data_IF_652629692454
#
_entry.id   IF_652629692454
#
_cell.length_a   1.000
_cell.length_b   1.000
_cell.length_c   1.000
_cell.angle_alpha   90.00
_cell.angle_beta   90.00
_cell.angle_gamma   90.00
#
_symmetry.space_group_name_H-M   'P 1'
#
loop_
_entity.id
_entity.type
_entity.pdbx_description
1 polymer ?
#
# COMPACT_ATOMS: atom_id res chain seq x y z
N UNK A 1 -17.35 -1.93 49.84
CA UNK A 1 -16.90 -0.71 48.43
C UNK A 1 -18.17 -0.58 47.73
N UNK A 2 -17.94 0.53 46.41
CA UNK A 2 -19.14 0.49 46.01
C UNK A 2 -19.63 -0.14 45.30
N UNK A 3 -20.94 -0.63 44.59
CA UNK A 3 -20.26 -1.68 43.73
C UNK A 3 -19.92 -1.82 42.21
N UNK A 4 -19.41 -0.65 41.90
CA UNK A 4 -18.60 -0.43 40.39
C UNK A 4 -17.26 -0.67 41.16
N UNK A 5 -16.57 -0.43 42.33
CA UNK A 5 -15.32 -1.02 42.78
C UNK A 5 -15.21 -2.72 42.88
N UNK A 6 -16.19 -3.53 43.51
CA UNK A 6 -15.92 -4.72 43.10
C UNK A 6 -16.02 -5.32 41.69
N UNK A 7 -17.18 -4.67 40.97
CA UNK A 7 -17.65 -4.81 39.62
C UNK A 7 -16.13 -4.75 39.21
N UNK A 8 -15.31 -4.14 39.18
CA UNK A 8 -14.10 -3.58 38.33
C UNK A 8 -12.51 -4.56 39.36
N UNK A 9 -12.74 -5.30 40.09
CA UNK A 9 -11.63 -6.34 40.36
C UNK A 9 -12.09 -7.52 39.94
N UNK A 10 -13.84 -8.06 39.19
CA UNK A 10 -14.13 -8.73 38.55
C UNK A 10 -14.22 -9.29 37.49
N UNK A 11 -13.82 -7.94 36.62
CA UNK A 11 -13.64 -7.92 35.52
C UNK A 11 -12.89 -8.90 34.63
N UNK A 12 -13.55 -9.09 33.61
CA UNK A 12 -12.23 -10.02 32.64
C UNK A 12 -10.93 -9.51 32.15
N UNK A 13 -10.09 -9.68 32.37
CA UNK A 13 -8.79 -9.15 30.90
C UNK A 13 -9.18 -8.66 29.99
N UNK A 14 -9.08 -7.84 29.10
CA UNK A 14 -8.53 -7.80 27.56
C UNK A 14 -9.96 -7.98 27.15
N UNK A 15 -10.86 -7.33 27.60
CA UNK A 15 -12.09 -7.17 26.96
C UNK A 15 -12.52 -5.25 27.03
N UNK A 16 -13.25 -5.39 25.45
CA UNK A 16 -13.38 -3.83 24.83
C UNK A 16 -14.90 -4.22 24.40
N UNK A 17 -15.46 -3.10 25.32
CA UNK A 17 -17.28 -2.54 25.40
C UNK A 17 -17.47 -1.84 24.30
N UNK A 18 -18.47 -1.46 23.37
CA UNK A 18 -18.38 -0.29 22.20
C UNK A 18 -19.65 -0.85 22.11
N UNK A 19 -20.33 0.50 22.00
CA UNK A 19 -21.99 1.12 21.98
C UNK A 19 -22.40 0.28 19.96
N UNK A 20 -22.87 -0.17 20.26
CA UNK A 20 -23.37 -0.53 19.08
C UNK A 20 -24.28 0.51 18.24
N UNK A 21 -24.80 1.39 18.29
CA UNK A 21 -24.81 2.64 17.62
C UNK A 21 -23.82 3.57 16.95
N UNK A 22 -22.51 3.67 17.86
CA UNK A 22 -21.08 4.04 17.13
C UNK A 22 -20.81 3.08 15.92
N UNK A 23 -20.82 2.13 15.66
CA UNK A 23 -20.20 1.15 15.12
C UNK A 23 -20.80 1.31 13.56
N UNK A 24 -22.36 1.16 13.76
CA UNK A 24 -23.16 1.69 12.58
C UNK A 24 -22.41 2.48 11.18
N UNK A 25 -21.83 3.72 12.09
CA UNK A 25 -21.13 4.73 11.28
C UNK A 25 -19.60 4.46 10.43
N UNK A 26 -19.14 3.37 11.60
CA UNK A 26 -17.62 2.52 11.10
C UNK A 26 -17.76 2.07 9.74
N UNK A 27 -16.34 2.29 9.05
CA UNK A 27 -16.14 1.49 7.95
C UNK A 27 -14.98 0.36 7.84
N UNK A 28 -14.90 0.42 9.62
CA UNK A 28 -13.75 -0.46 10.01
C UNK A 28 -13.70 -0.51 11.15
N UNK A 29 -13.32 -2.04 11.99
CA UNK A 29 -13.10 -1.92 13.24
C UNK A 29 -12.33 -0.85 13.88
N UNK A 30 -12.62 -0.16 14.86
CA UNK A 30 -11.25 0.50 15.62
C UNK A 30 -11.05 -0.23 16.84
N UNK A 31 -10.95 -2.03 16.74
CA UNK A 31 -10.98 -1.97 17.92
C UNK A 31 -9.74 -3.51 17.80
N UNK A 32 -8.61 -3.45 18.39
CA UNK A 32 -7.96 -5.06 17.99
C UNK A 32 -8.53 -5.96 18.02
N UNK A 33 -8.56 -6.85 16.63
CA UNK A 33 -9.04 -8.40 16.85
C UNK A 33 -8.91 -8.99 17.75
N UNK A 34 -7.47 -9.03 18.60
CA UNK A 34 -7.33 -10.18 19.67
C UNK A 34 -7.65 -9.52 20.80
N UNK A 35 -8.36 -8.81 21.34
CA UNK A 35 -9.37 -8.49 22.21
C UNK A 35 -10.51 -8.77 22.41
N UNK A 36 -11.41 -9.80 23.39
CA UNK A 36 -12.52 -9.81 23.34
C UNK A 36 -13.55 -8.77 23.19
N UNK A 37 -14.41 -8.71 22.43
CA UNK A 37 -15.23 -7.18 21.74
C UNK A 37 -16.95 -7.81 22.17
N UNK A 38 -17.71 -6.47 23.13
CA UNK A 38 -18.83 -6.89 23.82
C UNK A 38 -19.11 -5.05 23.04
N UNK A 39 -20.56 -5.81 22.17
CA UNK A 39 -21.42 -4.21 21.03
C UNK A 39 -22.27 -4.35 22.16
N UNK A 40 -22.35 -3.36 22.93
CA UNK A 40 -23.97 -3.48 23.51
C UNK A 40 -25.13 -2.49 22.94
N UNK A 41 -26.14 -3.20 23.10
CA UNK A 41 -27.39 -2.38 22.18
C UNK A 41 -27.35 -2.35 21.04
N UNK A 42 -26.86 -3.88 20.23
CA UNK A 42 -26.74 -3.92 18.58
C UNK A 42 -28.34 -3.50 18.30
N UNK A 43 -28.54 -2.99 17.29
CA UNK A 43 -29.51 -2.69 16.85
C UNK A 43 -29.67 -3.44 15.50
N UNK A 44 -28.51 -3.17 14.27
CA UNK A 44 -28.63 -3.81 12.66
C UNK A 44 -27.78 -4.66 12.78
N UNK A 45 -28.45 -6.01 12.59
CA UNK A 45 -27.97 -7.28 12.37
C UNK A 45 -27.05 -7.46 11.28
N UNK A 46 -27.72 -6.74 9.73
CA UNK A 46 -26.95 -6.62 8.32
C UNK A 46 -25.06 -5.62 8.72
N UNK A 47 -25.35 -4.55 9.03
CA UNK A 47 -24.66 -3.52 9.41
C UNK A 47 -23.19 -3.89 9.96
N UNK A 48 -23.79 -4.53 11.44
CA UNK A 48 -22.87 -5.39 12.57
C UNK A 48 -21.98 -6.44 11.41
N UNK A 49 -23.12 -6.94 10.60
CA UNK A 49 -22.19 -8.43 10.21
C UNK A 49 -21.47 -8.14 9.08
N UNK A 50 -21.38 -6.77 8.29
CA UNK A 50 -21.00 -6.49 7.07
C UNK A 50 -19.41 -5.91 7.38
N UNK A 51 -19.78 -4.90 9.23
CA UNK A 51 -18.31 -4.67 9.52
C UNK A 51 -17.77 -5.72 10.00
N UNK A 52 -18.05 -6.82 10.45
CA UNK A 52 -17.39 -8.04 11.07
C UNK A 52 -16.56 -8.56 10.55
N UNK A 53 -17.85 -8.71 8.79
CA UNK A 53 -16.78 -9.57 8.09
C UNK A 53 -16.14 -9.21 6.92
N UNK A 54 -15.40 -7.97 7.47
CA UNK A 54 -14.19 -7.47 6.93
C UNK A 54 -13.12 -7.94 7.29
N UNK A 55 -13.07 -8.90 8.80
CA UNK A 55 -12.00 -9.12 9.35
C UNK A 55 -12.00 -10.49 10.39
N UNK A 56 -13.34 -10.75 10.28
CA UNK A 56 -13.24 -12.29 10.98
C UNK A 56 -13.93 -13.25 9.62
N UNK A 57 -13.63 -14.36 9.73
CA UNK A 57 -13.96 -15.44 8.61
C UNK A 57 -15.77 -15.95 9.13
N UNK A 58 -16.54 -16.20 7.85
CA UNK A 58 -17.89 -16.65 7.61
C UNK A 58 -18.30 -17.48 9.51
N UNK A 59 -17.58 -18.53 9.52
CA UNK A 59 -17.41 -18.89 10.88
C UNK A 59 -17.06 -18.97 12.21
N UNK A 60 -16.78 -17.87 12.40
CA UNK A 60 -16.20 -17.17 13.62
C UNK A 60 -17.44 -17.13 14.96
N UNK A 61 -17.12 -17.44 15.41
CA UNK A 61 -18.31 -17.93 17.06
C UNK A 61 -18.93 -16.32 17.75
N UNK A 62 -20.09 -16.04 18.02
CA UNK A 62 -20.60 -15.04 18.33
C UNK A 62 -20.91 -15.29 19.59
N UNK A 63 -21.71 -14.64 20.29
CA UNK A 63 -22.61 -14.95 21.24
C UNK A 63 -23.47 -13.86 21.25
N UNK A 64 -25.04 -13.78 21.19
CA UNK A 64 -26.31 -13.07 21.78
C UNK A 64 -26.39 -13.09 23.20
N UNK A 65 -26.13 -11.89 23.93
CA UNK A 65 -26.16 -11.86 25.03
C UNK A 65 -28.22 -11.24 25.24
N UNK A 66 -28.82 -12.20 25.84
CA UNK A 66 -30.25 -11.60 25.76
C UNK A 66 -30.55 -10.92 27.03
N UNK A 67 -31.66 -10.09 26.87
CA UNK A 67 -32.23 -9.71 28.25
C UNK A 67 -33.29 -10.16 28.62
N UNK A 68 -32.95 -10.65 30.03
CA UNK A 68 -34.02 -10.89 30.58
C UNK A 68 -33.94 -10.41 31.80
N UNK A 69 -35.58 -9.90 32.19
CA UNK A 69 -36.49 -9.01 33.42
C UNK A 69 -35.85 -9.39 34.19
N UNK A 70 -36.18 -10.45 34.62
CA UNK A 70 -35.96 -11.18 35.66
C UNK A 70 -35.12 -12.31 36.32
N UNK A 71 -33.87 -12.70 35.31
CA UNK A 71 -33.18 -13.25 35.88
C UNK A 71 -31.91 -13.21 35.51
N UNK A 72 -30.65 -14.06 35.67
CA UNK A 72 -29.16 -13.83 34.77
C UNK A 72 -29.33 -13.76 33.29
N UNK A 73 -28.35 -12.80 32.99
CA UNK A 73 -28.11 -13.16 31.50
C UNK A 73 -27.67 -14.06 30.94
N UNK A 74 -28.52 -14.77 30.12
CA UNK A 74 -28.39 -15.74 29.21
C UNK A 74 -27.60 -15.67 27.58
N UNK A 75 -26.94 -16.56 27.43
CA UNK A 75 -25.87 -16.37 25.94
C UNK A 75 -26.24 -17.18 25.44
N UNK A 76 -26.36 -16.82 23.78
CA UNK A 76 -26.68 -17.94 22.75
C UNK A 76 -25.79 -17.93 21.81
N UNK A 77 -24.99 -18.90 21.31
CA UNK A 77 -23.74 -19.02 20.33
C UNK A 77 -24.57 -18.70 19.23
N UNK A 78 -23.64 -18.33 18.10
CA UNK A 78 -24.16 -18.02 16.87
C UNK A 78 -22.62 -17.87 15.87
N UNK A 79 -23.24 -18.72 14.53
CA UNK A 79 -21.53 -17.76 13.67
C UNK A 79 -22.02 -16.80 13.00
N UNK A 80 -20.61 -16.17 12.77
CA UNK A 80 -20.71 -15.01 11.90
C UNK A 80 -21.69 -14.76 10.66
N UNK A 81 -21.49 -15.85 10.05
CA UNK A 81 -22.88 -16.12 8.44
C UNK A 81 -23.89 -15.64 8.84
N UNK A 82 -24.57 -16.34 10.00
CA UNK A 82 -26.17 -16.56 10.42
C UNK A 82 -26.08 -15.01 10.87
N UNK A 83 -25.59 -14.24 11.30
CA UNK A 83 -25.62 -12.44 12.50
C UNK A 83 -26.81 -11.52 11.38
N UNK A 84 -26.70 -12.04 10.06
CA UNK A 84 -27.37 -11.06 8.83
C UNK A 84 -28.94 -11.28 9.50
N UNK A 85 -28.85 -13.09 9.10
CA UNK A 85 -30.44 -13.52 9.29
C UNK A 85 -31.37 -13.78 10.68
N UNK A 86 -30.41 -12.69 12.17
CA UNK A 86 -31.35 -13.34 12.96
C UNK A 86 -32.70 -12.31 13.31
N UNK A 87 -32.96 -11.22 12.50
CA UNK A 87 -33.80 -10.74 12.27
C UNK A 87 -33.85 -9.72 14.03
N UNK A 88 -35.48 -9.62 14.23
CA UNK A 88 -35.40 -8.88 15.32
C UNK A 88 -34.82 -9.15 16.63
N UNK A 89 -34.45 -10.49 17.11
CA UNK A 89 -33.91 -10.69 18.05
C UNK A 89 -32.76 -10.20 18.37
N UNK A 90 -31.69 -9.28 18.05
CA UNK A 90 -30.30 -8.57 17.91
C UNK A 90 -30.73 -7.44 18.51
N UNK A 91 -32.20 -6.76 17.72
CA UNK A 91 -32.38 -5.20 18.40
C UNK A 91 -32.88 -5.25 19.92
N UNK A 92 -33.33 -6.51 20.38
CA UNK A 92 -33.51 -6.92 21.83
C UNK A 92 -32.68 -7.48 22.64
N UNK A 93 -31.20 -7.64 22.20
CA UNK A 93 -30.29 -8.38 22.75
C UNK A 93 -29.72 -7.07 24.11
N UNK A 94 -29.27 -7.64 24.77
CA UNK A 94 -28.50 -6.82 25.99
C UNK A 94 -26.94 -6.55 24.94
N UNK A 95 -26.41 -7.37 24.92
CA UNK A 95 -25.00 -7.55 23.93
C UNK A 95 -24.95 -8.31 23.26
N UNK A 96 -23.93 -8.43 21.83
CA UNK A 96 -23.57 -9.56 20.96
C UNK A 96 -21.82 -9.00 21.64
N UNK A 97 -21.54 -10.65 21.52
CA UNK A 97 -20.15 -10.59 22.09
C UNK A 97 -19.46 -11.84 21.05
N UNK A 98 -17.92 -11.21 20.64
CA UNK A 98 -17.39 -11.16 19.26
C UNK A 98 -15.97 -12.08 20.30
N UNK A 99 -15.52 -13.17 20.12
CA UNK A 99 -14.41 -13.88 20.57
C UNK A 99 -13.38 -13.41 19.74
N UNK A 100 -12.17 -13.09 20.65
CA UNK A 100 -10.60 -12.75 20.35
C UNK A 100 -10.35 -13.29 18.96
N UNK A 101 -9.90 -12.80 18.08
CA UNK A 101 -8.92 -13.48 16.93
C UNK A 101 -7.89 -13.77 17.50
N UNK A 102 -6.65 -14.44 16.61
CA UNK A 102 -5.41 -14.69 17.27
C UNK A 102 -4.82 -13.62 16.71
N UNK A 103 -3.51 -13.45 18.18
CA UNK A 103 -2.57 -11.93 18.63
C UNK A 103 -2.02 -11.53 17.25
N UNK A 104 -1.43 -12.74 16.57
CA UNK A 104 -1.25 -12.31 14.86
C UNK A 104 -1.61 -11.63 14.11
N UNK A 105 -3.12 -11.25 14.10
CA UNK A 105 -3.77 -10.60 13.29
C UNK A 105 -3.87 -9.11 13.91
N UNK A 106 -3.07 -8.72 15.02
CA UNK A 106 -3.40 -7.32 15.64
C UNK A 106 -2.26 -6.61 15.23
N UNK A 107 -2.41 -5.74 14.95
CA UNK A 107 -0.77 -4.34 14.59
C UNK A 107 -0.50 -3.59 15.42
N UNK A 108 -1.11 -3.93 16.87
CA UNK A 108 -0.62 -3.61 17.97
C UNK A 108 0.30 -4.39 18.56
N UNK A 109 -0.45 -5.69 18.78
CA UNK A 109 0.72 -6.92 18.74
C UNK A 109 1.82 -6.98 17.48
N UNK A 110 1.67 -6.89 16.31
CA UNK A 110 2.87 -6.61 15.52
C UNK A 110 4.23 -5.60 15.85
N UNK A 111 3.06 -4.00 16.29
CA UNK A 111 4.06 -3.33 16.95
C UNK A 111 4.77 -3.77 18.22
N UNK A 112 3.92 -4.62 18.86
CA UNK A 112 4.64 -5.27 20.33
C UNK A 112 5.66 -6.21 20.04
N UNK A 113 5.85 -6.85 19.09
CA UNK A 113 6.89 -8.07 18.44
C UNK A 113 8.28 -7.09 18.23
N UNK A 114 8.06 -6.08 17.67
CA UNK A 114 9.02 -5.17 16.95
C UNK A 114 9.65 -4.66 18.31
N UNK A 115 9.18 -4.06 18.92
CA UNK A 115 9.81 -3.57 20.59
C UNK A 115 9.90 -4.55 21.14
N UNK A 116 9.63 -6.02 21.33
CA UNK A 116 10.44 -6.63 22.21
C UNK A 116 12.01 -7.03 21.16
N UNK A 117 12.09 -7.40 19.81
CA UNK A 117 12.96 -7.83 18.88
C UNK A 117 13.85 -6.71 19.33
N UNK A 118 13.71 -5.54 19.40
CA UNK A 118 14.73 -4.10 19.67
C UNK A 118 14.86 -4.26 21.19
N UNK A 119 14.39 -4.73 22.54
CA UNK A 119 14.44 -4.58 23.88
C UNK A 119 14.75 -5.21 24.35
N UNK A 120 16.48 -4.81 25.55
CA UNK A 120 17.46 -5.42 25.58
C UNK A 120 16.96 -6.48 26.05
N UNK A 121 18.27 -7.54 25.63
CA UNK A 121 17.46 -9.26 25.47
C UNK A 121 17.02 -9.60 24.32
N UNK A 122 17.15 -8.47 23.33
CA UNK A 122 16.04 -9.33 22.01
C UNK A 122 17.11 -9.33 21.04
N UNK A 123 17.14 -9.05 19.93
CA UNK A 123 17.75 -9.61 19.06
C UNK A 123 18.87 -8.57 18.16
N UNK A 124 20.36 -9.15 18.68
CA UNK A 124 21.16 -8.20 18.20
C UNK A 124 21.43 -7.66 16.86
N UNK A 125 20.66 -8.27 16.05
CA UNK A 125 21.23 -7.59 14.65
C UNK A 125 19.80 -6.35 14.92
N UNK A 126 18.47 -6.93 15.14
CA UNK A 126 17.45 -5.76 14.74
C UNK A 126 18.04 -4.67 15.63
N UNK A 127 18.50 -4.54 16.30
CA UNK A 127 19.16 -3.60 17.83
C UNK A 127 20.03 -2.68 17.24
N UNK A 128 21.01 -3.13 16.56
CA UNK A 128 22.07 -2.77 15.86
C UNK A 128 21.23 -1.72 14.36
N UNK A 129 20.25 -1.87 13.90
CA UNK A 129 19.81 -1.34 12.70
C UNK A 129 19.38 0.39 12.94
N UNK A 130 19.24 1.07 12.37
CA UNK A 130 19.41 2.76 11.91
C UNK A 130 18.25 3.34 10.45
N UNK A 131 18.01 4.00 10.45
CA UNK A 131 17.33 4.49 9.46
C UNK A 131 18.14 4.06 8.16
N UNK A 132 18.99 4.45 8.18
CA UNK A 132 20.03 4.65 6.76
C UNK A 132 20.38 3.29 7.01
N UNK A 133 20.83 2.21 7.90
CA UNK A 133 21.00 0.45 6.99
C UNK A 133 19.88 -0.13 6.84
N UNK A 134 18.75 0.15 6.97
CA UNK A 134 17.17 -0.33 6.43
C UNK A 134 16.96 0.24 4.91
N UNK A 135 17.54 1.44 4.40
CA UNK A 135 17.05 1.70 3.02
C UNK A 135 17.44 1.15 2.10
N UNK A 136 17.97 -0.02 1.71
CA UNK A 136 18.46 -0.86 1.03
C UNK A 136 17.63 -1.80 0.96
N UNK A 137 17.70 -2.68 1.86
CA UNK A 137 16.14 -3.70 2.61
C UNK A 137 15.12 -2.95 1.85
N UNK A 138 14.68 -1.57 2.65
CA UNK A 138 12.84 -1.35 2.37
C UNK A 138 13.15 -1.47 0.42
N UNK A 139 13.86 -0.77 -0.23
CA UNK A 139 13.90 -0.50 -1.58
C UNK A 139 13.54 -2.21 -2.19
N UNK A 140 14.57 -3.20 -1.76
CA UNK A 140 14.04 -4.02 -2.11
C UNK A 140 12.60 -4.77 -2.08
N UNK A 141 11.88 -4.65 -0.83
CA UNK A 141 10.93 -5.08 -0.54
C UNK A 141 9.87 -4.76 -1.21
N UNK A 142 10.01 -3.23 -1.65
CA UNK A 142 9.38 -1.91 -2.23
C UNK A 142 8.89 -2.51 -3.78
N UNK A 143 10.56 -3.50 -4.54
CA UNK A 143 10.82 -4.02 -5.68
C UNK A 143 9.94 -5.72 -6.14
N UNK A 144 10.08 -5.80 -4.49
CA UNK A 144 9.26 -7.60 -4.64
C UNK A 144 7.86 -7.35 -4.30
N UNK A 145 7.42 -6.61 -3.96
CA UNK A 145 6.56 -5.88 -4.35
C UNK A 145 5.61 -6.02 -5.26
N UNK A 146 6.38 -4.99 -5.97
CA UNK A 146 6.04 -4.58 -7.31
C UNK A 146 5.99 -5.87 -8.50
N UNK A 147 7.43 -6.82 -8.37
CA UNK A 147 7.31 -8.02 -8.90
C UNK A 147 5.91 -9.39 -8.55
N UNK A 148 5.76 -9.05 -7.18
CA UNK A 148 4.23 -9.82 -7.45
C UNK A 148 3.23 -9.23 -7.73
N UNK A 149 3.40 -7.76 -7.87
CA UNK A 149 2.16 -7.43 -8.82
C UNK A 149 1.93 -7.73 -10.31
N UNK A 150 3.34 -7.50 -10.85
CA UNK A 150 3.52 -7.98 -12.38
C UNK A 150 3.07 -8.82 -12.58
N UNK A 151 3.46 -10.03 -11.95
CA UNK A 151 3.11 -11.43 -11.80
C UNK A 151 1.73 -11.61 -11.18
N UNK A 152 0.76 -10.67 -11.10
CA UNK A 152 -0.45 -11.47 -10.13
C UNK A 152 -0.14 -12.18 -9.34
N UNK A 153 0.68 -12.18 -8.60
CA UNK A 153 0.81 -13.44 -7.45
C UNK A 153 0.18 -12.75 -6.18
N UNK A 154 -1.16 -12.85 -5.78
CA UNK A 154 -1.64 -12.31 -4.55
C UNK A 154 -0.95 -12.99 -3.51
N UNK A 155 -0.38 -13.99 -3.32
CA UNK A 155 0.16 -14.49 -1.75
C UNK A 155 1.53 -13.87 -1.73
N UNK A 156 2.31 -13.90 -2.67
CA UNK A 156 3.74 -12.76 -2.49
C UNK A 156 3.07 -11.50 -2.36
N UNK A 157 2.20 -11.21 -3.08
CA UNK A 157 1.73 -9.53 -2.66
C UNK A 157 1.67 -9.10 -1.22
N UNK A 158 0.92 -10.05 -0.63
CA UNK A 158 0.52 -9.89 0.85
C UNK A 158 1.79 -10.55 1.75
N UNK A 159 2.36 -11.10 1.11
CA UNK A 159 3.77 -11.39 1.87
C UNK A 159 4.65 -9.87 2.13
N UNK A 160 5.04 -9.30 0.84
CA UNK A 160 5.99 -8.19 0.77
C UNK A 160 4.79 -6.84 1.46
N UNK A 161 3.81 -6.66 1.00
CA UNK A 161 3.17 -5.94 2.31
C UNK A 161 3.13 -6.11 3.59
N UNK A 162 3.39 -7.33 4.20
CA UNK A 162 3.90 -7.08 5.14
C UNK A 162 5.06 -6.58 5.80
N UNK A 163 6.33 -7.23 4.80
CA UNK A 163 7.36 -6.59 4.89
C UNK A 163 7.68 -5.30 4.79
N UNK A 164 7.22 -4.63 3.73
CA UNK A 164 6.73 -3.19 3.84
C UNK A 164 6.49 -2.41 4.93
N UNK A 165 5.34 -3.09 5.54
CA UNK A 165 4.59 -2.39 7.10
C UNK A 165 5.95 -3.22 7.95
N UNK A 166 6.59 -3.78 8.31
CA UNK A 166 7.98 -4.36 8.77
C UNK A 166 8.93 -3.02 8.76
N UNK A 167 9.17 -2.63 7.51
CA UNK A 167 9.80 -1.65 7.20
C UNK A 167 9.66 -0.04 8.23
N UNK A 168 8.44 0.07 8.01
CA UNK A 168 7.62 1.49 8.48
C UNK A 168 7.51 0.92 9.88
N UNK A 169 6.84 -0.02 10.83
CA UNK A 169 7.15 -0.07 12.08
C UNK A 169 8.20 -0.03 12.84
N UNK A 170 9.73 -0.76 12.08
CA UNK A 170 10.77 -1.02 12.69
C UNK A 170 11.53 0.46 12.46
N UNK A 171 10.89 1.22 11.52
CA UNK A 171 11.71 3.11 11.74
C UNK A 171 11.09 3.58 12.67
N UNK A 172 9.58 3.18 12.74
CA UNK A 172 8.89 3.93 13.97
C UNK A 172 9.38 3.89 15.92
N UNK A 173 10.04 2.33 15.39
CA UNK A 173 10.20 2.00 16.62
C UNK A 173 11.74 2.78 17.05
N UNK A 174 12.41 2.77 16.10
CA UNK A 174 14.06 3.21 16.30
C UNK A 174 13.64 4.80 16.70
N UNK A 175 12.70 5.55 16.09
CA UNK A 175 12.38 6.74 16.32
C UNK A 175 12.31 7.41 18.01
N UNK A 176 11.42 6.31 17.96
CA UNK A 176 10.80 6.36 19.58
C UNK A 176 12.06 6.44 20.19
N UNK A 177 12.52 5.27 20.14
CA UNK A 177 14.31 5.34 21.08
C UNK A 177 14.90 5.99 21.16
N UNK A 178 14.81 6.96 19.76
CA UNK A 178 15.42 8.02 20.03
C UNK A 178 15.11 9.36 20.60
N UNK A 179 13.81 9.12 21.03
CA UNK A 179 12.76 10.21 21.23
C UNK A 179 12.54 11.08 19.95
N UNK A 180 12.29 11.09 18.70
CA UNK A 180 12.16 11.48 17.97
C UNK A 180 10.39 12.31 17.55
N UNK A 181 10.29 10.84 17.58
CA UNK A 181 8.61 10.53 16.83
C UNK A 181 8.05 8.77 17.42
N UNK A 182 6.94 8.76 17.00
CA UNK A 182 6.23 7.20 17.63
C UNK A 182 5.21 7.14 16.57
N UNK A 183 4.60 5.70 16.23
CA UNK A 183 3.93 5.37 15.23
C UNK A 183 2.02 6.14 15.08
N UNK A 184 2.35 6.77 16.30
CA UNK A 184 1.31 7.64 16.58
C UNK A 184 0.81 8.74 15.84
N UNK A 185 2.57 9.25 15.62
CA UNK A 185 2.62 10.38 14.83
C UNK A 185 2.68 10.19 13.39
N UNK A 186 3.20 9.44 13.10
CA UNK A 186 2.83 8.77 11.65
C UNK A 186 1.69 8.26 11.26
N UNK A 187 1.13 7.75 11.70
CA UNK A 187 -0.59 7.87 11.71
C UNK A 187 -1.18 9.08 11.42
N UNK A 188 -1.37 9.66 12.86
CA UNK A 188 -1.48 10.99 12.22
C UNK A 188 -1.15 12.03 11.45
N UNK A 189 0.06 11.70 11.33
CA UNK A 189 0.49 12.77 10.01
C UNK A 189 -0.39 12.69 8.65
N UNK A 190 -0.06 11.13 8.70
CA UNK A 190 -1.28 10.22 7.03
C UNK A 190 -2.46 10.82 7.19
N UNK A 191 -3.04 10.50 8.17
CA UNK A 191 -4.61 10.33 8.80
C UNK A 191 -4.96 12.24 7.78
N UNK A 192 -4.46 12.99 9.26
CA UNK A 192 -4.86 14.50 8.57
C UNK A 192 -4.35 15.12 7.27
N UNK A 193 -3.45 14.17 6.66
CA UNK A 193 -3.07 14.94 5.13
C UNK A 193 -4.47 14.13 3.94
N UNK A 194 -4.97 13.02 4.43
CA UNK A 194 -5.43 12.24 3.69
C UNK A 194 -7.28 13.14 3.88
N UNK A 195 -7.28 13.48 5.35
CA UNK A 195 -9.21 13.74 5.66
C UNK A 195 -9.30 15.22 4.98
N UNK A 196 -7.64 15.98 5.00
CA UNK A 196 -7.58 17.53 4.65
C UNK A 196 -7.71 17.31 3.25
N UNK A 197 -7.31 16.45 2.15
CA UNK A 197 -7.48 16.06 0.65
C UNK A 197 -8.63 15.75 0.54
N UNK A 198 -9.75 15.14 1.58
CA UNK A 198 -10.46 14.52 0.87
C UNK A 198 -11.73 14.81 1.70
N UNK A 199 -12.12 15.78 2.15
CA UNK A 199 -12.64 16.52 2.55
C UNK A 199 -14.07 16.71 1.76
N UNK A 200 -14.25 16.48 0.79
CA UNK A 200 -15.46 16.29 0.22
C UNK A 200 -16.44 15.04 0.96
N UNK A 201 -15.69 14.16 0.74
CA UNK A 201 -16.10 12.30 1.00
C UNK A 201 -15.98 12.43 2.94
N UNK A 202 -15.42 13.00 3.50
CA UNK A 202 -15.27 13.49 5.33
C UNK A 202 -16.64 14.01 6.12
N UNK A 203 -16.53 15.57 5.08
CA UNK A 203 -17.49 16.76 5.64
C UNK A 203 -19.27 16.49 4.73
N UNK A 204 -19.10 15.56 3.77
CA UNK A 204 -20.32 15.09 3.03
C UNK A 204 -20.74 15.99 2.25
N UNK A 205 -19.37 17.34 1.77
CA UNK A 205 -19.90 18.32 0.97
C UNK A 205 -20.68 18.19 -0.70
N UNK A 206 -20.04 17.39 -0.90
CA UNK A 206 -20.40 17.73 -2.54
C UNK A 206 -20.13 15.99 -2.60
N UNK A 207 -20.99 15.14 -3.82
CA UNK A 207 -20.55 13.95 -4.85
C UNK A 207 -19.99 14.68 -6.02
N UNK A 208 -18.60 14.17 -5.92
CA UNK A 208 -17.55 14.93 -6.93
C UNK A 208 -17.91 13.70 -8.54
N UNK A 209 -17.60 14.04 -9.43
CA UNK A 209 -16.82 12.95 -10.58
C UNK A 209 -15.69 12.79 -10.22
N UNK A 210 -14.81 11.61 -10.50
CA UNK A 210 -13.55 11.55 -10.68
C UNK A 210 -12.19 12.32 -11.48
N UNK A 211 -13.03 13.57 -11.89
CA UNK A 211 -11.53 14.40 -12.90
C UNK A 211 -12.33 15.32 -12.30
N UNK A 212 -13.30 16.15 -11.15
CA UNK A 212 -13.37 16.95 -10.08
C UNK A 212 -12.67 16.63 -9.04
N UNK A 213 -12.38 15.25 -8.39
CA UNK A 213 -11.74 15.20 -7.43
C UNK A 213 -10.48 15.30 -7.49
N UNK A 214 -10.01 14.70 -8.52
CA UNK A 214 -8.49 14.62 -9.11
C UNK A 214 -8.27 16.74 -9.10
N UNK A 215 -8.37 17.32 -10.17
CA UNK A 215 -8.29 19.17 -9.88
C UNK A 215 -8.68 19.73 -8.23
N UNK A 216 -9.66 19.28 -7.87
CA UNK A 216 -9.55 19.11 -6.28
C UNK A 216 -8.42 18.85 -5.67
N UNK A 217 -8.04 17.92 -5.43
CA UNK A 217 -6.73 17.22 -4.86
C UNK A 217 -5.57 18.21 -4.93
N UNK A 218 -5.44 18.00 -6.24
CA UNK A 218 -3.86 19.03 -6.87
C UNK A 218 -4.82 20.41 -6.55
N UNK A 219 -5.63 21.18 -5.85
CA UNK A 219 -5.81 22.44 -5.51
C UNK A 219 -5.46 22.09 -3.72
N UNK A 220 -5.91 21.36 -3.37
CA UNK A 220 -5.94 21.33 -1.77
C UNK A 220 -4.27 20.43 -1.53
N UNK A 221 -3.73 20.05 -2.73
CA UNK A 221 -1.93 19.99 -2.53
C UNK A 221 -1.22 21.16 -1.99
N UNK A 222 -1.78 22.21 -2.89
CA UNK A 222 -0.94 23.69 -3.62
C UNK A 222 -1.36 24.24 -1.94
N UNK A 223 -2.60 24.05 -1.46
CA UNK A 223 -2.95 25.40 -0.06
C UNK A 223 -2.24 24.94 0.57
N UNK A 224 -1.92 22.63 1.20
CA UNK A 224 -1.41 22.83 1.73
C UNK A 224 0.23 23.02 2.33
N UNK A 225 0.56 23.19 0.97
CA UNK A 225 1.91 23.62 0.74
C UNK A 225 1.86 25.31 1.57
N UNK A 226 1.09 25.75 1.20
CA UNK A 226 0.95 27.52 0.96
C UNK A 226 0.82 27.43 2.64
N UNK A 227 0.35 26.49 3.40
CA UNK A 227 0.67 26.32 5.11
C UNK A 227 1.88 26.35 5.84
N UNK A 228 2.78 25.58 5.49
CA UNK A 228 4.34 25.13 5.45
C UNK A 228 4.88 26.12 4.98
N UNK A 229 5.65 27.14 5.41
CA UNK A 229 6.67 28.23 4.91
C UNK A 229 7.60 27.87 4.01
N UNK A 230 7.55 26.66 3.84
CA UNK A 230 8.47 26.08 2.83
C UNK A 230 8.28 26.96 1.23
N UNK A 231 9.42 27.89 0.82
CA UNK A 231 9.39 28.02 -0.66
C UNK A 231 10.06 27.03 -1.34
N UNK A 232 8.91 26.26 -1.72
CA UNK A 232 9.33 25.02 -2.58
C UNK A 232 9.23 25.50 -4.05
N UNK A 233 10.30 25.06 -4.84
CA UNK A 233 10.32 25.21 -6.41
C UNK A 233 9.28 24.10 -7.08
N UNK A 234 9.36 24.68 -8.14
CA UNK A 234 8.66 23.94 -9.15
C UNK A 234 8.81 22.02 -8.90
N UNK A 235 9.52 21.69 -9.21
CA UNK A 235 10.61 20.19 -8.80
C UNK A 235 10.77 20.04 -7.41
N UNK A 236 10.81 21.03 -6.41
CA UNK A 236 10.96 20.46 -5.07
C UNK A 236 10.51 18.93 -4.58
N UNK A 237 10.77 17.91 -3.94
CA UNK A 237 10.53 17.11 -3.25
C UNK A 237 9.99 16.09 -4.29
N UNK A 238 10.76 15.70 -5.17
CA UNK A 238 11.03 14.78 -6.32
C UNK A 238 12.27 14.36 -5.80
N UNK A 239 12.51 13.06 -5.43
CA UNK A 239 13.41 12.05 -4.53
C UNK A 239 14.63 12.15 -6.06
N UNK A 240 15.88 12.71 -5.19
CA UNK A 240 17.26 12.44 -6.19
C UNK A 240 17.42 11.33 -6.21
N UNK A 241 16.89 10.15 -5.17
CA UNK A 241 17.25 8.37 -5.81
C UNK A 241 16.59 8.00 -6.11
N UNK A 242 15.17 8.43 -6.73
CA UNK A 242 15.13 7.67 -8.09
C UNK A 242 15.30 6.90 -8.91
N UNK A 243 14.63 6.37 -9.24
CA UNK A 243 14.90 5.98 -11.14
C UNK A 243 14.68 6.75 -12.04
N UNK A 244 15.40 6.85 -12.73
CA UNK A 244 15.77 8.15 -13.95
C UNK A 244 14.52 8.39 -14.68
N UNK A 245 13.96 7.65 -15.33
CA UNK A 245 12.60 7.39 -15.49
C UNK A 245 11.75 7.65 -15.40
N UNK A 246 11.42 6.96 -13.90
CA UNK A 246 10.38 7.97 -12.68
C UNK A 246 10.45 9.16 -12.71
N UNK A 247 11.85 10.03 -12.44
CA UNK A 247 11.98 11.00 -12.43
C UNK A 247 12.32 11.79 -13.24
N UNK A 248 12.43 11.87 -14.76
CA UNK A 248 11.83 12.66 -15.55
C UNK A 248 10.62 12.30 -15.72
N UNK A 249 9.77 11.04 -15.71
CA UNK A 249 8.63 11.36 -15.51
C UNK A 249 7.77 12.44 -15.03
N UNK A 250 8.25 12.07 -13.32
CA UNK A 250 7.54 13.01 -12.33
C UNK A 250 7.70 14.33 -12.63
N UNK A 251 9.05 15.13 -13.35
CA UNK A 251 9.37 16.47 -13.58
C UNK A 251 8.58 17.04 -14.69
N UNK A 252 9.09 16.14 -15.69
CA UNK A 252 7.84 16.31 -16.58
C UNK A 252 6.22 16.81 -16.48
N UNK A 253 5.56 16.07 -15.72
CA UNK A 253 4.22 15.86 -15.43
C UNK A 253 3.95 16.87 -14.41
N UNK A 254 5.38 17.51 -13.71
CA UNK A 254 4.93 18.76 -12.72
C UNK A 254 4.75 20.03 -13.71
N UNK A 255 6.17 20.06 -14.76
CA UNK A 255 6.22 21.03 -15.28
C UNK A 255 4.92 21.52 -16.16
N UNK A 256 4.27 20.29 -17.07
CA UNK A 256 2.87 20.68 -17.64
C UNK A 256 2.00 21.05 -16.42
N UNK A 257 1.94 21.20 -15.66
CA UNK A 257 0.70 21.64 -14.73
C UNK A 257 0.84 23.13 -14.78
N UNK A 258 2.31 24.06 -14.89
CA UNK A 258 2.30 25.30 -15.11
C UNK A 258 2.16 25.38 -16.55
N UNK A 259 1.85 25.11 -17.34
CA UNK A 259 1.71 25.09 -18.75
C UNK A 259 2.65 24.50 -19.43
N UNK A 260 4.23 24.85 -18.89
CA UNK A 260 5.09 24.10 -19.77
C UNK A 260 4.86 23.09 -20.47
N UNK A 261 4.14 22.84 -21.38
CA UNK A 261 4.04 21.65 -22.16
C UNK A 261 3.97 21.78 -22.99
N UNK A 262 3.83 20.80 -24.22
CA UNK A 262 3.33 20.83 -25.78
C UNK A 262 1.53 21.17 -25.84
N UNK A 263 1.70 22.07 -26.94
CA UNK A 263 0.08 22.43 -27.75
C UNK A 263 -0.98 20.59 -28.12
N UNK A 264 0.35 19.89 -28.38
CA UNK A 264 -0.66 18.44 -29.07
C UNK A 264 1.19 17.44 -28.82
N UNK A 265 0.37 16.28 -29.05
CA UNK A 265 1.23 15.16 -29.32
C UNK A 265 2.40 15.16 -30.72
N UNK A 266 2.03 16.25 -31.80
CA UNK A 266 2.56 16.11 -32.96
C UNK A 266 4.45 16.92 -32.26
N UNK A 267 4.09 17.53 -31.61
CA UNK A 267 5.64 18.53 -31.32
C UNK A 267 6.17 17.62 -30.16
N UNK A 268 5.57 16.46 -29.63
CA UNK A 268 6.24 15.69 -28.90
C UNK A 268 7.13 14.25 -29.66
N UNK A 269 6.21 14.12 -30.74
CA UNK A 269 6.75 13.24 -32.27
C UNK A 269 8.16 14.07 -32.58
N UNK A 270 8.11 15.62 -33.21
CA UNK A 270 8.82 16.32 -33.41
C UNK A 270 10.18 16.62 -32.96
N UNK A 271 9.82 16.52 -31.67
CA UNK A 271 11.24 16.95 -30.30
C UNK A 271 11.95 15.17 -30.30
N UNK A 272 11.19 13.71 -30.32
CA UNK A 272 12.00 12.89 -30.27
C UNK A 272 12.50 12.22 -31.48
N UNK A 273 12.01 13.03 -33.24
CA UNK A 273 12.84 12.95 -34.05
C UNK A 273 14.04 13.92 -34.01
N UNK A 274 14.06 14.95 -33.60
CA UNK A 274 15.25 15.80 -33.36
C UNK A 274 16.18 15.54 -32.67
N UNK A 275 16.17 14.81 -31.46
CA UNK A 275 16.80 14.08 -30.50
C UNK A 275 17.78 13.13 -30.85
N UNK A 276 16.30 12.63 -31.89
CA UNK A 276 17.36 10.99 -32.74
C UNK A 276 18.51 11.62 -33.70
N UNK A 277 18.26 12.69 -34.06
CA UNK A 277 18.85 13.24 -35.35
C UNK A 277 20.31 13.98 -34.82
N UNK A 278 20.09 14.57 -33.85
CA UNK A 278 21.04 15.22 -32.54
C UNK A 278 22.15 13.99 -32.46
N UNK A 279 21.16 12.71 -31.73
CA UNK A 279 22.55 11.94 -30.89
C UNK A 279 23.25 11.72 -32.17
N UNK A 280 22.85 10.82 -33.89
CA UNK A 280 23.22 10.61 -34.78
C UNK A 280 24.20 11.16 -35.38
N UNK A 281 24.31 12.89 -35.24
CA UNK A 281 25.18 13.67 -35.60
C UNK A 281 26.12 14.32 -34.88
N UNK A 282 25.89 14.00 -33.63
CA UNK A 282 27.27 13.96 -32.44
C UNK A 282 28.37 13.22 -32.70
N UNK A 283 29.51 13.88 -32.81
CA UNK A 283 30.54 13.44 -33.22
C UNK A 283 31.62 13.08 -31.92
N UNK A 284 31.53 13.17 -31.01
CA UNK A 284 32.24 13.07 -29.59
C UNK A 284 31.53 12.23 -28.74
N UNK A 285 32.05 11.16 -27.68
CA UNK A 285 31.46 10.67 -27.06
C UNK A 285 30.49 11.01 -26.11
N UNK A 286 31.36 12.59 -25.02
CA UNK A 286 30.50 12.82 -24.49
C UNK A 286 29.24 14.02 -24.92
N UNK A 287 29.13 14.41 -26.29
CA UNK A 287 28.10 14.64 -26.93
C UNK A 287 26.88 13.48 -26.69
N UNK A 288 27.85 12.32 -27.57
CA UNK A 288 26.59 11.38 -27.65
C UNK A 288 25.75 10.75 -26.30
N UNK A 289 26.66 11.31 -24.86
CA UNK A 289 25.79 10.38 -23.80
C UNK A 289 25.16 11.70 -23.43
N UNK A 290 25.17 13.36 -23.95
CA UNK A 290 24.39 14.05 -23.46
C UNK A 290 23.17 13.76 -24.00
N UNK A 291 22.81 13.90 -25.57
CA UNK A 291 22.56 13.48 -26.62
C UNK A 291 21.70 12.39 -26.83
N UNK A 292 21.68 11.20 -25.70
CA UNK A 292 21.16 10.02 -25.59
C UNK A 292 20.21 10.46 -23.98
N UNK A 293 20.77 11.16 -23.04
CA UNK A 293 19.85 11.33 -22.31
C UNK A 293 18.76 12.11 -22.35
N UNK A 294 18.76 13.24 -23.63
CA UNK A 294 17.97 14.26 -24.07
C UNK A 294 16.96 13.35 -24.85
N UNK A 295 17.11 12.28 -25.47
CA UNK A 295 16.42 11.06 -25.96
C UNK A 295 15.60 10.15 -25.46
N UNK A 296 16.16 9.98 -24.07
CA UNK A 296 15.69 9.04 -22.92
C UNK A 296 14.38 9.99 -22.23
N UNK A 297 14.74 11.43 -22.32
CA UNK A 297 14.01 12.43 -21.69
C UNK A 297 12.71 12.87 -22.59
N UNK A 298 12.83 12.98 -23.59
CA UNK A 298 11.68 13.03 -24.95
C UNK A 298 11.55 11.69 -25.39
N UNK A 299 11.72 10.68 -25.15
CA UNK A 299 10.70 9.44 -24.67
C UNK A 299 9.84 9.20 -23.43
N UNK A 300 10.29 9.53 -22.85
CA UNK A 300 9.67 9.84 -21.39
C UNK A 300 8.33 11.09 -21.32
N UNK A 301 8.76 11.81 -22.11
CA UNK A 301 7.60 12.74 -22.18
C UNK A 301 6.75 12.04 -23.18
N UNK A 302 6.52 11.35 -24.60
CA UNK A 302 5.95 10.46 -25.00
C UNK A 302 5.24 9.55 -24.34
N UNK A 303 5.79 9.16 -23.48
CA UNK A 303 5.26 8.09 -22.75
C UNK A 303 4.32 9.01 -21.67
N UNK A 304 4.37 10.00 -21.42
CA UNK A 304 3.61 10.72 -20.31
C UNK A 304 2.30 11.21 -21.25
N UNK A 305 2.61 11.63 -22.35
CA UNK A 305 1.34 11.98 -22.85
C UNK A 305 0.35 11.02 -23.81
N UNK A 306 1.06 9.84 -23.68
CA UNK A 306 0.50 8.57 -24.32
C UNK A 306 -0.04 7.80 -22.80
N UNK A 307 -0.16 8.49 -21.28
CA UNK A 307 -0.76 8.00 -20.27
C UNK A 307 -0.03 6.55 -19.62
N UNK A 308 1.27 6.57 -20.22
CA UNK A 308 2.09 5.14 -19.98
C UNK A 308 3.56 5.53 -19.06
N UNK A 309 3.50 4.75 -17.86
CA UNK A 309 4.55 4.85 -16.74
C UNK A 309 5.60 4.24 -17.78
N UNK A 310 6.67 5.15 -18.15
CA UNK A 310 8.04 4.56 -18.86
C UNK A 310 8.75 3.49 -17.77
N UNK A 311 8.69 3.77 -16.81
CA UNK A 311 9.63 2.56 -15.90
C UNK A 311 8.62 1.38 -15.73
N UNK A 312 8.03 1.11 -15.51
CA UNK A 312 7.03 -0.18 -15.35
C UNK A 312 7.09 -0.59 -16.71
N UNK A 313 6.86 0.36 -17.86
CA UNK A 313 7.15 -0.46 -19.34
C UNK A 313 8.87 -0.84 -19.41
N UNK A 314 9.58 -0.59 -19.35
CA UNK A 314 10.83 -0.86 -19.47
C UNK A 314 11.07 -2.18 -18.69
N UNK A 315 10.66 -2.13 -17.46
CA UNK A 315 10.83 -3.37 -16.89
C UNK A 315 9.79 -4.52 -16.97
N UNK A 316 8.75 -4.60 -17.51
CA UNK A 316 7.90 -5.31 -17.96
C UNK A 316 9.07 -5.71 -19.74
N UNK A 317 9.39 -4.93 -20.14
CA UNK A 317 10.76 -5.15 -21.40
C UNK A 317 11.44 -6.29 -21.52
N UNK A 318 11.95 -5.56 -19.89
CA UNK A 318 13.58 -6.44 -19.55
C UNK A 318 12.94 -7.81 -18.84
N UNK A 319 11.42 -8.28 -18.44
CA UNK A 319 11.36 -9.30 -17.90
C UNK A 319 11.24 -10.10 -19.33
N UNK A 320 10.18 -9.54 -20.06
CA UNK A 320 10.01 -10.49 -21.39
C UNK A 320 11.41 -11.09 -21.78
N UNK A 321 12.21 -9.99 -22.30
CA UNK A 321 13.50 -10.36 -22.66
C UNK A 321 14.27 -11.32 -21.86
N UNK A 322 14.09 -11.03 -20.83
CA UNK A 322 14.73 -12.87 -19.50
C UNK A 322 13.74 -13.82 -20.08
N UNK A 323 12.66 -14.02 -19.97
CA UNK A 323 12.27 -15.11 -20.13
C UNK A 323 12.39 -15.93 -21.57
N UNK A 324 12.91 -14.75 -22.48
CA UNK A 324 12.80 -15.63 -24.05
C UNK A 324 14.20 -16.03 -24.18
N UNK A 325 15.43 -15.14 -23.07
CA UNK A 325 16.56 -15.83 -23.05
C UNK A 325 16.91 -17.32 -22.50
N UNK A 326 16.09 -17.13 -21.49
CA UNK A 326 16.08 -18.59 -20.45
C UNK A 326 15.48 -19.51 -21.12
N UNK A 327 14.02 -19.33 -22.36
CA UNK A 327 13.41 -20.22 -22.75
C UNK A 327 14.54 -20.85 -24.22
N UNK A 328 15.47 -19.67 -24.81
CA UNK A 328 16.73 -20.31 -25.42
C UNK A 328 17.78 -21.06 -25.04
N UNK A 329 17.84 -20.70 -23.52
CA UNK A 329 18.46 -21.50 -22.61
C UNK A 329 18.44 -22.53 -22.93
N UNK A 330 17.36 -22.61 -22.41
CA UNK A 330 16.16 -24.05 -22.07
C UNK A 330 16.61 -25.15 -23.09
N UNK A 331 15.68 -24.57 -24.17
CA UNK A 331 16.16 -25.46 -25.53
C UNK A 331 17.45 -25.95 -25.71
N UNK A 332 18.47 -25.11 -25.90
CA UNK A 332 20.30 -25.33 -25.78
C UNK A 332 20.54 -26.39 -25.02
N UNK A 333 20.49 -26.43 -24.05
CA UNK A 333 20.44 -27.65 -23.25
C UNK A 333 19.84 -28.44 -23.72
N UNK A 334 18.70 -28.73 -23.88
CA UNK A 334 18.04 -29.91 -24.11
C UNK A 334 18.67 -30.49 -25.58
N UNK A 335 18.87 -29.86 -26.32
CA UNK A 335 19.91 -30.44 -27.39
C UNK A 335 20.81 -30.91 -27.42
N UNK A 336 21.51 -30.69 -25.79
CA UNK A 336 22.94 -30.85 -25.75
C UNK A 336 24.07 -29.87 -25.97
N UNK A 337 23.47 -28.46 -26.57
CA UNK A 337 24.31 -27.52 -27.43
C UNK A 337 24.61 -26.21 -26.03
N UNK A 338 25.68 -26.14 -26.36
CA UNK A 338 25.68 -24.77 -25.21
C UNK A 338 25.36 -23.32 -25.97
N UNK A 339 24.86 -22.55 -25.15
CA UNK A 339 24.01 -21.35 -25.79
C UNK A 339 25.11 -20.30 -26.15
N UNK A 340 26.62 -20.21 -25.66
CA UNK A 340 27.99 -19.41 -26.13
C UNK A 340 28.22 -19.95 -27.24
N UNK A 341 28.30 -20.93 -27.63
CA UNK A 341 28.43 -21.35 -28.96
C UNK A 341 27.95 -21.53 -30.32
N UNK A 342 26.35 -21.19 -29.79
CA UNK A 342 25.64 -21.13 -30.75
C UNK A 342 25.29 -20.18 -31.59
N UNK A 343 25.17 -20.67 -32.92
CA UNK A 343 24.83 -19.20 -33.95
C UNK A 343 24.11 -18.20 -33.49
N UNK A 344 24.13 -17.04 -33.97
CA UNK A 344 23.01 -16.04 -33.85
C UNK A 344 21.25 -16.35 -34.38
N UNK A 345 21.99 -16.74 -35.41
CA UNK A 345 20.49 -17.05 -36.36
C UNK A 345 19.97 -18.16 -35.89
N UNK A 346 20.39 -19.81 -34.79
CA UNK A 346 20.19 -20.44 -34.52
C UNK A 346 19.24 -20.00 -33.16
N UNK A 347 19.91 -19.13 -32.20
CA UNK A 347 19.23 -18.52 -31.52
C UNK A 347 18.11 -17.73 -31.45
N UNK A 348 17.64 -16.68 -32.41
CA UNK A 348 16.95 -16.23 -33.16
C UNK A 348 15.47 -17.01 -33.43
N UNK A 349 15.86 -18.19 -33.81
CA UNK A 349 14.78 -19.19 -34.19
C UNK A 349 13.67 -19.64 -33.11
N UNK A 350 14.91 -19.65 -31.96
CA UNK A 350 14.09 -20.33 -30.62
C UNK A 350 13.28 -18.81 -30.09
N UNK A 351 13.93 -17.71 -30.37
CA UNK A 351 13.65 -16.44 -29.75
C UNK A 351 12.48 -16.25 -30.01
N UNK A 352 12.52 -16.58 -31.90
CA UNK A 352 11.01 -16.12 -32.59
C UNK A 352 9.98 -17.71 -32.33
N UNK A 353 10.37 -18.37 -32.07
CA UNK A 353 9.57 -20.02 -31.55
C UNK A 353 8.50 -19.58 -30.16
N UNK A 354 9.13 -18.78 -28.92
CA UNK A 354 8.54 -18.29 -27.99
C UNK A 354 8.07 -17.28 -27.93
N UNK A 355 8.11 -16.77 -29.29
CA UNK A 355 7.64 -15.39 -30.13
C UNK A 355 6.15 -15.62 -30.27
N UNK A 356 5.82 -16.94 -30.27
CA UNK A 356 4.61 -17.77 -31.05
C UNK A 356 4.00 -18.36 -30.09
N UNK A 357 4.48 -18.37 -29.05
CA UNK A 357 3.82 -19.20 -27.48
C UNK A 357 3.11 -18.53 -26.52
N UNK A 358 3.93 -17.14 -26.52
CA UNK A 358 3.59 -15.51 -25.98
C UNK A 358 2.16 -15.24 -25.98
#
# INVERSE_FOLDING_TARGET
>A
MNKITSMLLDMPDNVVIVEGEKLLSLRHMLVPPHLEIIIRNPTDPVRIWEILSEEYPPEHPLAIVLRNPDTELESRPILLKDLKNIGDELQTAAALQIAPLSEKNSFEYFQNVIAILRSPGGCPWDRKQTHQSLRDDFLQEAYELLDGLDKNDMDAVAEELGDVLLHIVIQAQIALENNEFNMGDVLSHISEKLIFRHQHVFEKIEDLSPEQVVERWERMKKAEREKTDKKQGLLDGISSTMPALSMAFSYQKRASKVGFDWDSISGVWDKVFEEIEEFRNAETQDEKADELGDLLFSIVNLARWTKIDPETSLRMANLKFAKRVHYVEERAKNLGKDLFDMPLEEKDNYWDEYKTIE
#
